data_IF_560644115961
#
_entry.id   IF_560644115961
#
_cell.length_a   1.000
_cell.length_b   1.000
_cell.length_c   1.000
_cell.angle_alpha   90.00
_cell.angle_beta   90.00
_cell.angle_gamma   90.00
#
_symmetry.space_group_name_H-M   'P 1'
#
loop_
_entity.id
_entity.type
_entity.pdbx_description
1 polymer ?
#
# COMPACT_ATOMS: atom_id res chain seq x y z
N UNK A 1 47.51 -34.46 -30.75
CA UNK A 1 46.89 -33.93 -29.31
C UNK A 1 46.13 -32.74 -29.81
N UNK A 2 44.66 -33.01 -30.20
CA UNK A 2 43.82 -31.64 -30.42
C UNK A 2 43.36 -30.94 -29.44
N UNK A 3 44.17 -30.18 -29.16
CA UNK A 3 43.35 -29.62 -28.16
C UNK A 3 42.73 -28.20 -28.78
N UNK A 4 41.50 -28.38 -29.26
CA UNK A 4 40.47 -27.30 -29.65
C UNK A 4 40.75 -26.05 -28.95
N UNK A 5 40.96 -25.37 -29.39
CA UNK A 5 40.98 -23.97 -28.96
C UNK A 5 40.01 -23.04 -29.06
N UNK A 6 38.88 -23.52 -29.22
CA UNK A 6 37.68 -22.79 -29.35
C UNK A 6 36.66 -23.63 -28.75
N UNK A 7 36.86 -23.85 -27.79
CA UNK A 7 36.17 -24.76 -26.85
C UNK A 7 35.30 -23.77 -25.82
N UNK A 8 34.69 -23.55 -25.80
CA UNK A 8 34.08 -22.06 -25.00
C UNK A 8 33.96 -22.28 -23.89
N UNK A 9 34.43 -21.43 -22.71
CA UNK A 9 34.56 -22.30 -21.36
C UNK A 9 32.87 -22.46 -20.67
N UNK A 10 32.74 -23.23 -20.59
CA UNK A 10 31.55 -24.07 -20.09
C UNK A 10 31.47 -23.05 -18.30
N UNK A 11 30.78 -21.71 -18.29
CA UNK A 11 29.93 -20.51 -17.17
C UNK A 11 28.90 -22.03 -16.93
N UNK A 12 29.11 -22.57 -15.47
CA UNK A 12 27.90 -22.81 -15.37
C UNK A 12 27.27 -21.33 -15.11
N UNK A 13 26.27 -21.00 -15.65
CA UNK A 13 25.28 -20.21 -15.71
C UNK A 13 24.29 -20.27 -14.82
N UNK A 14 24.45 -20.26 -13.62
CA UNK A 14 23.65 -20.24 -12.09
C UNK A 14 22.34 -19.78 -12.62
N UNK A 15 21.40 -19.96 -13.72
CA UNK A 15 20.43 -19.48 -13.73
C UNK A 15 19.18 -19.95 -12.84
N UNK A 16 19.20 -19.41 -11.48
CA UNK A 16 18.28 -19.38 -10.57
C UNK A 16 17.27 -18.70 -11.37
N UNK A 17 16.24 -19.41 -11.88
CA UNK A 17 14.59 -18.92 -12.36
C UNK A 17 14.99 -18.22 -10.61
N UNK A 18 14.34 -17.02 -10.90
CA UNK A 18 13.68 -16.40 -9.32
C UNK A 18 12.50 -16.99 -9.25
N UNK A 19 12.23 -18.21 -8.12
CA UNK A 19 10.93 -18.51 -8.66
C UNK A 19 9.48 -17.50 -8.64
N UNK A 20 8.73 -17.66 -9.35
CA UNK A 20 7.47 -16.68 -9.82
C UNK A 20 6.60 -16.89 -8.72
N UNK A 21 6.29 -16.01 -8.04
CA UNK A 21 5.01 -15.86 -7.23
C UNK A 21 3.77 -15.66 -7.72
N UNK A 22 2.53 -16.63 -7.20
CA UNK A 22 1.46 -16.27 -7.72
C UNK A 22 1.23 -14.77 -7.80
N UNK A 23 0.58 -14.16 -9.01
CA UNK A 23 -0.15 -12.72 -8.91
C UNK A 23 -1.21 -12.87 -7.96
N UNK A 24 -2.12 -13.85 -7.95
CA UNK A 24 -3.65 -13.96 -7.20
C UNK A 24 -3.14 -13.71 -5.89
N UNK A 25 -1.93 -14.70 -5.37
CA UNK A 25 -1.58 -14.74 -4.15
C UNK A 25 -1.49 -13.10 -3.35
N UNK A 26 -0.53 -12.61 -4.07
CA UNK A 26 0.04 -11.53 -4.06
C UNK A 26 -0.74 -10.28 -3.98
N UNK A 27 -1.93 -10.06 -4.84
CA UNK A 27 -2.89 -9.20 -4.81
C UNK A 27 -3.71 -9.64 -3.24
N UNK A 28 -3.97 -10.52 -2.83
CA UNK A 28 -4.90 -11.28 -1.83
C UNK A 28 -4.50 -10.76 -0.64
N UNK A 29 -3.12 -11.24 -0.25
CA UNK A 29 -2.30 -11.09 0.68
C UNK A 29 -2.14 -9.13 0.99
N UNK A 30 -1.87 -8.70 0.50
CA UNK A 30 -1.72 -7.29 0.17
C UNK A 30 -3.11 -6.77 0.63
N UNK A 31 -4.11 -7.06 -0.09
CA UNK A 31 -5.20 -6.69 0.10
C UNK A 31 -5.89 -6.71 1.21
N UNK A 32 -5.33 -8.06 2.16
CA UNK A 32 -5.93 -7.90 3.38
C UNK A 32 -5.26 -7.60 4.29
N UNK A 33 -3.89 -7.10 4.31
CA UNK A 33 -2.92 -6.57 5.31
C UNK A 33 -3.24 -4.96 4.65
N UNK A 34 -3.69 -4.50 3.68
CA UNK A 34 -3.91 -2.85 3.46
C UNK A 34 -4.85 -2.32 4.37
N UNK A 35 -6.47 -3.25 4.16
CA UNK A 35 -7.62 -2.81 4.82
C UNK A 35 -7.29 -3.44 6.16
N UNK A 36 -6.79 -4.62 6.75
CA UNK A 36 -7.10 -5.05 8.13
C UNK A 36 -6.09 -3.85 8.93
N UNK A 37 -5.05 -3.58 8.50
CA UNK A 37 -4.28 -2.62 9.06
C UNK A 37 -4.34 -0.92 9.24
N UNK A 38 -4.98 -0.52 7.93
CA UNK A 38 -5.92 0.31 8.03
C UNK A 38 -7.36 1.08 8.57
N UNK A 39 -7.97 -0.54 8.59
CA UNK A 39 -9.20 -0.30 9.93
C UNK A 39 -8.70 0.06 11.15
N UNK A 40 -7.96 -1.00 11.57
CA UNK A 40 -7.12 -1.32 12.63
C UNK A 40 -6.80 0.12 12.99
N UNK A 41 -6.10 0.68 12.72
CA UNK A 41 -5.33 1.92 12.72
C UNK A 41 -6.33 3.17 13.26
N UNK A 42 -7.81 3.01 12.23
CA UNK A 42 -8.48 3.89 12.14
C UNK A 42 -9.20 3.84 13.23
N UNK A 43 -9.46 2.14 13.38
CA UNK A 43 -10.59 2.45 14.92
C UNK A 43 -9.30 3.04 15.93
N UNK A 44 -7.96 2.75 16.52
CA UNK A 44 -7.21 3.29 17.23
C UNK A 44 -7.30 4.65 17.72
N UNK A 45 -6.26 5.54 16.19
CA UNK A 45 -7.10 7.05 16.26
C UNK A 45 -8.39 7.57 16.71
N UNK A 46 -9.44 6.94 16.27
CA UNK A 46 -10.80 7.33 16.59
C UNK A 46 -11.57 7.09 18.36
N UNK A 47 -10.85 6.16 18.40
CA UNK A 47 -10.30 5.81 20.51
C UNK A 47 -10.01 7.16 20.83
N UNK A 48 -8.69 7.29 20.61
CA UNK A 48 -7.74 8.20 20.99
C UNK A 48 -8.56 9.90 21.26
N UNK A 49 -8.64 9.83 19.80
CA UNK A 49 -9.48 11.50 19.49
C UNK A 49 -10.67 11.67 20.80
N UNK A 50 -11.83 10.27 20.36
CA UNK A 50 -12.64 10.33 21.36
C UNK A 50 -12.51 10.99 22.59
N UNK A 51 -11.41 9.82 23.50
CA UNK A 51 -10.84 10.70 24.83
C UNK A 51 -10.32 11.63 25.06
N UNK A 52 -9.31 12.53 23.91
CA UNK A 52 -9.26 13.91 23.59
C UNK A 52 -10.55 14.87 24.01
N UNK A 53 -11.28 14.50 22.71
CA UNK A 53 -12.35 15.64 22.82
C UNK A 53 -13.12 15.17 24.23
N UNK A 54 -13.56 14.20 24.76
CA UNK A 54 -14.12 13.72 26.19
C UNK A 54 -13.06 15.04 27.37
N UNK A 55 -11.78 14.46 26.83
CA UNK A 55 -11.02 15.38 28.15
C UNK A 55 -11.17 16.64 27.95
N UNK A 56 -11.55 17.18 27.34
CA UNK A 56 -11.50 19.05 26.53
C UNK A 56 -13.27 19.44 27.30
N UNK A 57 -14.09 17.92 28.22
CA UNK A 57 -15.19 18.47 28.41
C UNK A 57 -16.66 18.70 27.15
N UNK A 58 -16.17 18.15 26.44
CA UNK A 58 -17.09 18.17 25.40
C UNK A 58 -18.31 17.02 25.85
N UNK A 59 -19.76 17.19 25.37
CA UNK A 59 -20.57 16.49 25.41
C UNK A 59 -20.45 15.41 24.80
N UNK A 60 -21.46 14.30 25.08
CA UNK A 60 -21.59 13.22 24.04
C UNK A 60 -22.03 13.46 22.93
N UNK A 61 -23.19 14.16 22.78
CA UNK A 61 -23.75 14.53 21.57
C UNK A 61 -22.70 15.15 20.91
N UNK A 62 -21.80 16.17 20.95
CA UNK A 62 -20.78 16.94 20.22
C UNK A 62 -19.98 16.22 20.15
N UNK A 63 -19.11 15.20 20.75
CA UNK A 63 -18.19 14.03 20.72
C UNK A 63 -18.54 13.33 19.17
N UNK A 64 -19.82 12.55 19.41
CA UNK A 64 -20.31 12.21 18.32
C UNK A 64 -20.48 12.81 17.00
N UNK A 65 -21.30 13.57 16.70
CA UNK A 65 -21.07 14.79 15.94
C UNK A 65 -19.92 14.85 14.95
N UNK A 66 -18.45 15.57 16.32
CA UNK A 66 -17.41 15.69 15.78
C UNK A 66 -16.45 14.53 14.76
N UNK A 67 -17.03 13.40 15.27
CA UNK A 67 -16.51 11.88 14.83
C UNK A 67 -17.02 11.93 13.59
N UNK A 68 -18.79 11.64 13.38
CA UNK A 68 -19.27 11.51 11.86
C UNK A 68 -19.14 12.54 10.76
N UNK A 69 -18.34 13.66 11.45
CA UNK A 69 -18.44 15.07 10.31
C UNK A 69 -17.47 15.56 10.10
N UNK A 70 -15.92 14.38 10.18
CA UNK A 70 -14.38 14.64 10.31
C UNK A 70 -14.42 14.97 8.94
N UNK A 71 -14.08 16.39 9.29
CA UNK A 71 -13.41 16.86 7.35
C UNK A 71 -12.25 16.80 6.76
N UNK A 72 -11.63 16.28 5.55
CA UNK A 72 -10.86 15.71 5.18
C UNK A 72 -9.17 16.46 5.60
N UNK A 73 -9.77 18.22 5.74
CA UNK A 73 -8.99 18.80 5.54
C UNK A 73 -8.59 19.17 7.12
N UNK A 74 -9.21 18.27 8.26
CA UNK A 74 -9.17 18.88 9.65
C UNK A 74 -7.45 18.40 9.55
N UNK A 75 -7.58 19.16 11.12
CA UNK A 75 -5.61 18.23 11.40
C UNK A 75 -5.87 17.44 11.63
N UNK A 76 -6.94 16.64 12.32
CA UNK A 76 -6.78 15.33 13.10
C UNK A 76 -6.45 13.97 11.69
N UNK A 77 -7.57 14.50 10.34
CA UNK A 77 -7.41 13.91 9.27
C UNK A 77 -6.09 13.90 8.59
N UNK A 78 -5.75 14.98 8.56
CA UNK A 78 -3.98 15.32 7.95
C UNK A 78 -3.25 14.23 8.86
N UNK A 79 -3.55 14.41 10.19
CA UNK A 79 -2.47 13.25 10.87
C UNK A 79 -2.30 11.58 10.66
N UNK A 80 -4.01 11.46 10.33
CA UNK A 80 -4.22 10.10 10.24
C UNK A 80 -3.97 9.60 8.64
N UNK A 81 -3.82 10.82 7.68
CA UNK A 81 -3.06 10.54 6.34
C UNK A 81 -1.66 10.08 6.35
N UNK A 82 -0.79 9.70 7.57
CA UNK A 82 0.05 9.90 7.25
C UNK A 82 0.51 8.28 7.72
N UNK A 83 -0.32 7.51 8.90
CA UNK A 83 -0.34 6.52 8.73
C UNK A 83 -1.11 5.17 7.76
N UNK A 84 -1.59 6.02 7.10
CA UNK A 84 -2.82 5.32 6.21
C UNK A 84 -2.17 5.29 5.22
N UNK A 85 -1.37 6.21 4.48
CA UNK A 85 -0.39 6.42 3.32
C UNK A 85 0.84 5.19 3.65
N UNK A 86 1.63 5.03 4.94
CA UNK A 86 2.79 3.83 4.69
C UNK A 86 2.05 2.86 5.09
N UNK A 87 0.46 2.73 5.48
CA UNK A 87 0.31 1.11 5.33
C UNK A 87 -0.27 0.72 3.66
N UNK A 88 -0.83 1.74 2.93
CA UNK A 88 -0.75 1.14 1.81
C UNK A 88 0.29 1.31 1.13
N UNK A 89 1.63 2.49 1.59
CA UNK A 89 2.91 1.83 0.70
C UNK A 89 3.86 0.40 0.87
N UNK A 90 3.33 0.11 2.37
CA UNK A 90 3.89 -1.12 2.77
C UNK A 90 3.29 -2.23 1.72
N UNK A 91 1.69 -2.24 2.14
CA UNK A 91 1.08 -3.45 0.93
C UNK A 91 1.66 -3.21 -0.33
N UNK A 92 1.64 -1.96 -1.05
CA UNK A 92 2.08 -2.05 -2.51
C UNK A 92 3.62 -2.97 -2.43
N UNK A 93 4.53 -2.50 -1.89
CA UNK A 93 5.94 -2.88 -1.46
C UNK A 93 5.64 -4.66 -1.12
N UNK A 94 4.62 -5.07 -0.27
CA UNK A 94 4.75 -6.25 -0.03
C UNK A 94 4.32 -7.32 -1.01
N UNK A 95 3.08 -6.52 -1.83
CA UNK A 95 2.26 -7.13 -3.40
C UNK A 95 3.72 -7.34 -4.43
N UNK A 96 4.42 -6.42 -4.58
CA UNK A 96 5.66 -6.43 -5.25
C UNK A 96 6.58 -7.80 -5.15
N UNK A 97 7.13 -7.64 -3.79
CA UNK A 97 7.52 -8.45 -3.25
C UNK A 97 7.11 -10.36 -3.66
N UNK A 98 5.74 -10.34 -3.01
CA UNK A 98 5.33 -11.65 -3.16
C UNK A 98 5.60 -12.18 -5.26
N UNK A 99 5.06 -11.15 -5.99
CA UNK A 99 4.52 -11.49 -6.87
C UNK A 99 6.13 -12.29 -7.98
N UNK A 100 7.27 -11.36 -7.46
CA UNK A 100 8.55 -11.25 -7.78
C UNK A 100 8.48 -11.19 -9.30
N UNK A 101 7.39 -10.53 -10.17
CA UNK A 101 7.63 -10.68 -11.62
C UNK A 101 6.25 -10.10 -11.79
N UNK A 102 6.18 -9.15 -12.91
CA UNK A 102 5.72 -8.28 -13.72
C UNK A 102 5.41 -7.32 -12.57
N UNK A 103 6.18 -6.81 -11.63
CA UNK A 103 5.48 -6.36 -10.49
C UNK A 103 4.39 -5.37 -10.72
N UNK A 104 4.82 -4.22 -11.28
CA UNK A 104 4.20 -2.78 -12.02
C UNK A 104 2.92 -3.57 -12.20
N UNK A 105 2.61 -4.15 -12.83
CA UNK A 105 1.55 -4.80 -13.76
C UNK A 105 0.67 -5.65 -12.53
N UNK A 106 1.00 -6.29 -11.38
CA UNK A 106 0.30 -6.60 -11.04
C UNK A 106 -0.43 -5.56 -9.59
N UNK A 107 0.80 -4.72 -9.32
CA UNK A 107 0.28 -3.16 -8.43
C UNK A 107 -0.20 -2.67 -8.63
N UNK A 108 -0.82 -2.17 -10.48
CA UNK A 108 -1.59 -1.73 -11.04
C UNK A 108 -3.01 -2.81 -10.43
N UNK A 109 -3.29 -3.54 -10.66
CA UNK A 109 -4.28 -4.52 -10.41
C UNK A 109 -4.76 -4.17 -9.19
N UNK A 110 -4.03 -4.51 -7.92
CA UNK A 110 -4.42 -4.46 -6.74
C UNK A 110 -4.60 -2.61 -6.17
N UNK A 111 -3.77 -1.56 -6.78
CA UNK A 111 -4.27 -0.63 -6.75
C UNK A 111 -5.84 -0.01 -7.37
N UNK A 112 -6.01 -0.68 -8.22
CA UNK A 112 -7.31 -0.56 -9.07
C UNK A 112 -8.83 -0.96 -7.60
N UNK A 113 -7.90 -2.40 -7.13
CA UNK A 113 -9.01 -2.86 -6.06
C UNK A 113 -8.95 -1.68 -4.95
N UNK A 114 -8.20 -1.27 -4.50
CA UNK A 114 -8.08 -0.45 -3.84
C UNK A 114 -8.84 0.68 -3.72
N UNK A 115 -8.42 1.26 -4.98
CA UNK A 115 -9.71 2.70 -5.14
C UNK A 115 -10.70 2.21 -5.20
N UNK A 116 -11.53 1.29 -6.15
CA UNK A 116 -12.88 0.64 -5.89
C UNK A 116 -13.38 0.46 -4.62
N UNK A 117 -12.63 0.20 -3.89
CA UNK A 117 -13.21 -0.50 -2.19
C UNK A 117 -13.08 0.90 -1.45
N UNK A 118 -12.15 2.26 -1.56
CA UNK A 118 -12.03 3.19 -1.00
C UNK A 118 -13.50 4.58 -1.77
N UNK A 119 -13.45 4.43 -2.66
CA UNK A 119 -14.90 4.98 -3.13
C UNK A 119 -15.99 4.55 -2.86
N UNK A 120 -16.35 3.00 -3.06
CA UNK A 120 -17.41 2.37 -2.24
C UNK A 120 -17.72 3.26 -0.77
N UNK A 121 -16.25 3.08 -0.12
CA UNK A 121 -16.46 3.75 1.48
C UNK A 121 -16.62 4.60 1.52
N UNK A 122 -15.97 5.51 0.73
CA UNK A 122 -16.18 7.07 0.81
C UNK A 122 -17.51 7.66 -0.18
N UNK A 123 -17.44 7.26 -0.70
CA UNK A 123 -19.09 7.81 -1.22
C UNK A 123 -20.00 8.66 -1.18
N UNK A 124 -20.81 8.43 0.69
CA UNK A 124 -21.59 8.91 1.20
C UNK A 124 -20.61 9.71 2.12
N UNK A 125 -19.44 10.12 2.51
CA UNK A 125 -18.53 10.99 3.44
C UNK A 125 -17.41 11.86 2.45
N UNK A 126 -17.64 11.64 1.27
CA UNK A 126 -16.08 12.81 0.68
C UNK A 126 -16.88 13.44 -0.46
N UNK A 127 -16.99 14.50 -0.90
CA UNK A 127 -17.03 15.10 -1.90
C UNK A 127 -16.01 14.56 -3.14
N UNK A 128 -16.49 14.72 -4.24
CA UNK A 128 -16.05 14.17 -5.58
C UNK A 128 -14.51 14.23 -5.76
N UNK A 129 -14.31 15.41 -5.54
CA UNK A 129 -12.49 16.51 -5.34
C UNK A 129 -12.00 15.66 -4.37
N UNK A 130 -12.68 15.59 -2.86
CA UNK A 130 -11.65 14.38 -2.37
C UNK A 130 -11.21 13.02 -2.85
N UNK A 131 -12.81 12.35 -3.33
CA UNK A 131 -12.07 11.26 -3.53
C UNK A 131 -11.64 11.10 -4.54
N UNK A 132 -11.40 12.04 -5.47
CA UNK A 132 -10.32 11.91 -6.46
C UNK A 132 -8.97 11.86 -5.86
N UNK A 133 -8.89 12.97 -5.13
CA UNK A 133 -7.35 13.24 -4.35
C UNK A 133 -6.77 12.19 -3.56
N UNK A 134 -7.78 11.39 -2.81
CA UNK A 134 -7.55 10.14 -2.31
C UNK A 134 -7.27 8.90 -3.15
N UNK A 135 -8.13 8.52 -4.62
CA UNK A 135 -7.35 7.92 -5.61
C UNK A 135 -5.93 8.23 -5.95
N UNK A 136 -6.06 9.41 -6.20
CA UNK A 136 -4.46 9.59 -6.73
C UNK A 136 -3.48 9.50 -5.65
N UNK A 137 -3.48 9.67 -4.23
CA UNK A 137 -2.75 9.57 -3.32
C UNK A 137 -2.76 8.09 -3.07
N UNK A 138 -3.83 7.31 -3.46
CA UNK A 138 -3.47 5.84 -3.08
C UNK A 138 -2.26 5.42 -4.18
N UNK A 139 -3.04 5.51 -5.76
CA UNK A 139 -2.02 5.30 -6.93
C UNK A 139 -0.56 5.43 -6.52
N UNK A 140 0.05 7.04 -5.89
CA UNK A 140 1.30 7.30 -5.13
C UNK A 140 1.79 6.13 -4.60
N UNK A 141 0.87 6.43 -3.47
CA UNK A 141 1.40 5.00 -2.20
C UNK A 141 1.47 3.81 -2.94
N UNK A 142 0.78 3.20 -3.53
CA UNK A 142 1.10 1.72 -3.92
C UNK A 142 2.29 1.66 -5.17
N UNK A 143 2.00 2.79 -6.04
CA UNK A 143 3.22 2.83 -6.99
C UNK A 143 4.77 2.74 -6.45
N UNK A 144 4.73 3.63 -5.44
CA UNK A 144 5.84 3.97 -4.63
C UNK A 144 6.51 2.97 -3.72
N UNK A 145 5.57 2.07 -2.83
CA UNK A 145 5.78 1.08 -2.42
C UNK A 145 6.58 -0.25 -3.10
N UNK A 146 5.49 -0.39 -4.78
CA UNK A 146 6.48 -1.54 -6.02
C UNK A 146 7.96 -0.41 -5.85
N UNK A 147 7.61 0.42 -6.31
CA UNK A 147 9.53 1.01 -6.74
C UNK A 147 10.18 0.61 -5.73
N UNK A 148 10.07 1.05 -4.18
CA UNK A 148 11.09 1.01 -3.16
C UNK A 148 11.58 -0.71 -3.54
N UNK A 149 10.78 -1.75 -3.55
CA UNK A 149 10.69 -3.06 -3.77
C UNK A 149 11.90 -3.48 -5.32
N UNK A 150 11.32 -3.00 -6.07
CA UNK A 150 11.90 -3.07 -7.13
C UNK A 150 13.60 -2.41 -7.16
N UNK A 151 13.71 -0.94 -7.29
CA UNK A 151 14.82 -0.51 -6.87
C UNK A 151 15.81 -1.59 -5.88
N UNK A 152 15.58 -1.94 -4.75
CA UNK A 152 16.27 -2.77 -3.88
C UNK A 152 16.79 -3.85 -4.58
N UNK A 153 15.35 -4.53 -5.60
CA UNK A 153 15.91 -5.76 -6.40
C UNK A 153 17.26 -5.80 -7.17
N UNK A 154 17.20 -4.57 -7.66
CA UNK A 154 17.94 -4.06 -9.10
C UNK A 154 19.31 -4.27 -7.94
N UNK A 155 19.32 -3.57 -7.25
CA UNK A 155 20.93 -2.89 -6.51
C UNK A 155 21.71 -4.30 -6.03
N UNK A 156 20.96 -5.64 -5.63
CA UNK A 156 21.47 -6.78 -4.96
C UNK A 156 21.61 -7.92 -6.29
N UNK A 157 21.07 -7.62 -7.11
CA UNK A 157 21.40 -8.36 -8.19
C UNK A 157 22.94 -7.43 -9.17
N UNK A 158 23.60 -6.39 -8.70
CA UNK A 158 24.53 -5.34 -9.32
C UNK A 158 25.60 -6.00 -8.26
N UNK A 159 25.41 -6.30 -7.17
CA UNK A 159 26.54 -6.73 -5.86
C UNK A 159 26.95 -8.27 -5.99
#
# INVERSE_FOLDING_TARGET
>A
MDEDVYRTPKSELNNQLENRGSAVKAILVATIVDITATVFVGIVISVVYGVLLASNGDSLEVITSKLSNMELTSKVSLLTLIPASLITTYAGYLCAKLVNHSEYKVVAIFATILIIFGLAMGLSYYSVSENIFLSLLTLCCVYLGAWLYVSKKKRLLQS
#
